data_IF_406314282210
#
_entry.id   IF_406314282210
#
_cell.length_a   1.000
_cell.length_b   1.000
_cell.length_c   1.000
_cell.angle_alpha   90.00
_cell.angle_beta   90.00
_cell.angle_gamma   90.00
#
_symmetry.space_group_name_H-M   'P 1'
#
loop_
_entity.id
_entity.type
_entity.pdbx_description
1 polymer ?
#
# COMPACT_ATOMS: atom_id res chain seq x y z
N UNK A 1 27.10 -9.48 34.91
CA UNK A 1 26.84 -9.36 33.40
C UNK A 1 27.83 -8.14 32.71
N UNK A 2 28.84 -8.32 31.72
CA UNK A 2 29.43 -7.69 30.81
C UNK A 2 28.29 -6.44 30.48
N UNK A 3 28.39 -5.03 30.23
CA UNK A 3 27.38 -4.40 29.74
C UNK A 3 27.37 -4.70 28.19
N UNK A 4 28.65 -5.36 27.49
CA UNK A 4 28.68 -5.77 25.92
C UNK A 4 27.69 -6.88 25.83
N UNK A 5 27.30 -7.83 26.92
CA UNK A 5 26.89 -8.90 27.12
C UNK A 5 25.33 -8.98 27.10
N UNK A 6 25.12 -7.79 27.91
CA UNK A 6 23.61 -6.91 28.16
C UNK A 6 22.96 -6.70 26.45
N UNK A 7 23.82 -5.83 25.85
CA UNK A 7 22.96 -5.39 24.47
C UNK A 7 23.23 -6.74 23.42
N UNK A 8 23.72 -7.85 23.68
CA UNK A 8 23.65 -8.67 23.24
C UNK A 8 22.14 -9.74 23.40
N UNK A 9 21.97 -9.73 24.91
CA UNK A 9 20.69 -10.52 25.28
C UNK A 9 19.90 -9.53 24.74
N UNK A 10 19.71 -8.50 24.96
CA UNK A 10 18.35 -8.04 24.44
C UNK A 10 18.22 -7.82 22.68
N UNK A 11 18.92 -7.91 21.98
CA UNK A 11 19.31 -8.37 20.53
C UNK A 11 18.06 -9.60 20.33
N UNK A 12 18.84 -10.60 21.24
CA UNK A 12 18.27 -12.02 21.38
C UNK A 12 17.07 -12.03 21.66
N UNK A 13 16.51 -11.15 22.53
CA UNK A 13 14.93 -10.93 23.05
C UNK A 13 14.01 -10.04 22.34
N UNK A 14 14.47 -9.29 21.59
CA UNK A 14 13.30 -8.28 20.37
C UNK A 14 13.30 -9.41 19.43
N UNK A 15 14.38 -10.19 19.02
CA UNK A 15 14.20 -11.55 17.81
C UNK A 15 13.08 -12.94 18.63
N UNK A 16 13.17 -12.77 20.11
CA UNK A 16 12.17 -14.05 20.39
C UNK A 16 10.65 -13.32 20.64
N UNK A 17 10.69 -12.14 20.85
CA UNK A 17 9.32 -11.27 20.78
C UNK A 17 8.81 -11.30 19.53
N UNK A 18 9.43 -11.47 18.16
CA UNK A 18 8.96 -11.72 16.92
C UNK A 18 8.47 -12.65 16.72
N UNK A 19 8.90 -13.48 17.42
CA UNK A 19 8.36 -15.02 17.13
C UNK A 19 6.88 -15.55 17.19
N UNK A 20 5.99 -15.27 17.71
CA UNK A 20 4.75 -15.33 17.42
C UNK A 20 4.16 -14.92 16.53
N UNK A 21 4.42 -13.67 16.13
CA UNK A 21 3.81 -13.27 14.91
C UNK A 21 4.44 -13.49 13.57
N UNK A 22 5.89 -14.08 13.50
CA UNK A 22 6.47 -14.62 12.17
C UNK A 22 5.40 -16.39 12.10
N UNK A 23 5.14 -16.91 13.45
CA UNK A 23 4.86 -17.91 13.19
C UNK A 23 2.71 -17.72 13.20
N UNK A 24 2.17 -16.43 13.57
CA UNK A 24 1.24 -16.39 12.91
C UNK A 24 1.06 -15.88 11.74
N UNK A 25 1.67 -15.22 10.86
CA UNK A 25 1.38 -14.15 9.53
C UNK A 25 2.84 -15.17 8.52
N UNK A 26 3.49 -16.50 9.18
CA UNK A 26 3.88 -17.21 8.11
C UNK A 26 3.25 -17.81 7.25
N UNK A 27 3.63 -17.16 5.36
CA UNK A 27 2.74 -17.59 4.69
C UNK A 27 1.72 -16.90 4.42
N UNK A 28 1.22 -15.96 4.88
CA UNK A 28 0.13 -14.98 4.86
C UNK A 28 0.82 -13.38 3.76
N UNK A 29 -0.19 -13.37 3.02
CA UNK A 29 -0.60 -12.33 2.05
C UNK A 29 -0.28 -11.17 2.51
N UNK A 30 0.63 -10.43 2.14
CA UNK A 30 0.35 -8.94 2.78
C UNK A 30 0.59 -8.15 1.54
N UNK A 31 -0.19 -6.66 1.27
CA UNK A 31 -0.63 -6.04 0.65
C UNK A 31 0.10 -5.01 1.08
N UNK A 32 1.57 -4.19 0.84
CA UNK A 32 2.28 -3.24 0.99
C UNK A 32 1.59 -2.33 -0.45
N UNK A 33 0.77 -0.63 -0.14
CA UNK A 33 0.77 0.18 -0.95
C UNK A 33 1.58 1.18 -0.59
N UNK A 34 2.68 1.49 -1.44
CA UNK A 34 3.98 2.18 -1.35
C UNK A 34 3.40 3.73 -2.14
N UNK A 35 4.07 4.60 -1.05
CA UNK A 35 3.61 5.91 -1.98
C UNK A 35 3.94 6.84 -1.08
N UNK A 36 3.24 8.21 -1.25
CA UNK A 36 3.61 9.59 -0.34
C UNK A 36 5.12 10.01 -0.32
N UNK A 37 5.79 10.82 0.40
CA UNK A 37 6.69 10.81 0.30
C UNK A 37 8.06 10.28 0.68
N UNK A 38 7.40 9.44 1.71
CA UNK A 38 8.19 7.76 1.55
C UNK A 38 9.20 7.16 0.12
N UNK A 39 8.78 7.34 -0.65
CA UNK A 39 9.07 7.11 -2.45
C UNK A 39 10.44 8.47 -2.73
N UNK A 40 10.58 9.63 -2.20
CA UNK A 40 11.18 10.98 -2.74
C UNK A 40 12.35 10.93 -2.14
N UNK A 41 12.43 10.25 -0.63
CA UNK A 41 13.52 10.15 0.01
C UNK A 41 13.98 8.88 0.30
N UNK A 42 15.43 8.94 -0.47
CA UNK A 42 16.35 7.92 -0.33
C UNK A 42 16.23 7.14 1.02
N UNK A 43 16.45 7.42 2.29
CA UNK A 43 16.47 6.93 2.81
C UNK A 43 15.75 6.14 3.58
N UNK A 44 14.28 6.66 3.69
CA UNK A 44 12.83 6.23 4.01
C UNK A 44 12.27 5.28 2.63
N UNK A 45 13.03 5.21 1.91
CA UNK A 45 13.17 4.34 0.81
C UNK A 45 13.38 2.91 1.22
N UNK A 46 14.96 2.87 1.50
CA UNK A 46 15.54 2.05 2.01
C UNK A 46 15.10 1.15 2.96
N UNK A 47 14.89 2.11 3.82
CA UNK A 47 13.76 1.26 5.48
C UNK A 47 12.63 0.59 4.44
N UNK A 48 11.51 1.35 4.09
CA UNK A 48 10.52 0.10 3.38
C UNK A 48 10.88 -1.13 2.86
N UNK A 49 12.01 -0.66 1.73
CA UNK A 49 12.42 -1.92 1.33
C UNK A 49 12.90 -3.18 2.18
N UNK A 50 13.86 -2.90 2.75
CA UNK A 50 14.44 -3.39 4.03
C UNK A 50 13.20 -3.73 4.97
N UNK A 51 12.09 -3.41 5.04
CA UNK A 51 11.04 -3.79 5.77
C UNK A 51 10.10 -5.29 5.13
N UNK A 52 9.48 -4.65 3.74
CA UNK A 52 9.55 -5.91 3.15
C UNK A 52 10.19 -6.81 2.73
N UNK A 53 11.59 -6.21 2.25
CA UNK A 53 12.56 -7.56 2.46
C UNK A 53 12.53 -8.82 3.50
N UNK A 54 13.01 -8.43 4.96
CA UNK A 54 12.43 -8.69 5.95
C UNK A 54 11.68 -9.68 6.19
N UNK A 55 10.32 -9.12 5.94
CA UNK A 55 9.15 -10.16 6.13
C UNK A 55 9.32 -10.75 4.83
N UNK A 56 9.35 -10.71 3.88
CA UNK A 56 9.82 -11.92 2.66
C UNK A 56 10.51 -12.92 3.42
N UNK A 57 11.62 -12.79 4.12
CA UNK A 57 12.74 -13.68 4.36
C UNK A 57 12.12 -14.31 5.83
N UNK A 58 11.37 -13.69 6.56
CA UNK A 58 11.24 -14.58 7.83
C UNK A 58 9.46 -15.06 7.42
N UNK A 59 9.18 -15.49 6.15
CA UNK A 59 8.15 -16.53 5.82
C UNK A 59 6.95 -15.31 4.88
N UNK A 60 6.80 -14.69 5.61
CA UNK A 60 5.17 -13.66 4.95
C UNK A 60 5.25 -13.71 3.37
N UNK A 61 3.94 -13.20 2.36
CA UNK A 61 4.24 -13.07 0.89
C UNK A 61 3.98 -11.82 0.72
N UNK A 62 4.85 -10.57 0.97
CA UNK A 62 4.54 -9.49 0.54
C UNK A 62 4.28 -9.41 -0.99
N UNK A 63 3.90 -8.33 -1.43
CA UNK A 63 3.01 -8.04 -2.90
C UNK A 63 3.48 -6.19 -2.77
N UNK A 64 4.14 -5.39 -3.47
CA UNK A 64 4.13 -4.06 -3.08
C UNK A 64 3.56 -3.49 -4.38
N UNK A 65 2.71 -2.75 -4.37
CA UNK A 65 2.00 -1.66 -5.36
C UNK A 65 2.29 -0.31 -5.23
N UNK A 66 2.82 0.30 -6.08
CA UNK A 66 3.80 1.46 -5.37
C UNK A 66 2.88 2.44 -6.58
N UNK A 67 3.02 4.10 -5.84
CA UNK A 67 2.45 5.04 -6.51
C UNK A 67 3.79 5.53 -7.82
N UNK A 68 3.84 7.01 -7.81
CA UNK A 68 4.72 7.77 -8.46
C UNK A 68 3.88 8.81 -8.95
N UNK A 69 2.89 9.62 -8.22
CA UNK A 69 2.24 11.08 -8.80
C UNK A 69 3.51 12.47 -8.66
N UNK A 70 3.88 11.84 -7.49
CA UNK A 70 4.93 13.19 -7.95
C UNK A 70 6.13 12.99 -8.58
N UNK A 71 6.33 11.45 -9.14
CA UNK A 71 7.53 11.54 -10.30
C UNK A 71 7.17 11.74 -11.01
N UNK A 72 5.86 11.72 -11.82
CA UNK A 72 5.23 11.77 -12.81
C UNK A 72 4.32 13.32 -13.12
N UNK A 73 4.09 14.03 -11.90
CA UNK A 73 4.44 15.45 -12.21
C UNK A 73 5.93 16.14 -12.49
N UNK A 74 6.72 15.42 -11.84
CA UNK A 74 8.35 16.09 -12.23
C UNK A 74 8.46 16.29 -13.43
N UNK A 75 8.04 15.00 -13.98
CA UNK A 75 8.35 14.61 -16.00
C UNK A 75 7.42 15.43 -16.54
N UNK A 76 6.03 15.28 -16.27
CA UNK A 76 5.37 16.52 -16.48
C UNK A 76 5.82 17.74 -16.91
N UNK A 77 5.71 18.33 -16.22
CA UNK A 77 6.74 19.71 -15.84
C UNK A 77 7.79 20.09 -16.34
N UNK A 78 8.94 18.91 -16.65
CA UNK A 78 10.27 19.06 -17.07
C UNK A 78 9.80 19.16 -18.67
N UNK A 79 8.60 18.48 -19.45
CA UNK A 79 8.40 18.14 -20.95
C UNK A 79 7.68 19.76 -20.93
N UNK A 80 7.58 20.64 -19.88
CA UNK A 80 6.50 21.75 -20.10
C UNK A 80 5.23 21.88 -20.73
N UNK A 81 4.76 20.38 -20.11
CA UNK A 81 3.23 20.50 -19.54
C UNK A 81 2.50 20.72 -18.44
N UNK A 82 1.25 21.19 -17.79
CA UNK A 82 0.95 21.22 -16.69
C UNK A 82 0.44 20.12 -15.61
N UNK A 83 0.67 19.38 -14.86
CA UNK A 83 -0.27 18.56 -14.18
C UNK A 83 -1.55 18.86 -13.85
N UNK A 84 -2.71 18.12 -14.28
CA UNK A 84 -4.25 19.13 -13.75
C UNK A 84 -4.79 17.39 -12.66
N UNK A 85 -5.33 17.80 -11.72
CA UNK A 85 -6.07 16.80 -11.38
C UNK A 85 -7.36 17.71 -10.98
N UNK A 86 -8.87 16.59 -11.27
CA UNK A 86 -10.23 16.75 -10.53
C UNK A 86 -10.27 15.70 -9.33
N UNK A 87 -10.93 16.10 -8.60
CA UNK A 87 -10.64 15.33 -7.18
C UNK A 87 -10.11 14.91 -6.52
N UNK A 88 -8.33 15.02 -6.84
CA UNK A 88 -7.08 14.32 -6.79
C UNK A 88 -6.62 13.05 -7.00
N UNK A 89 -7.98 13.11 -8.47
CA UNK A 89 -7.47 12.22 -9.64
C UNK A 89 -6.65 12.95 -10.58
N UNK A 90 -5.49 11.95 -11.40
CA UNK A 90 -4.69 13.06 -12.32
C UNK A 90 -5.67 13.47 -14.23
N UNK A 91 -6.02 14.02 -14.12
CA UNK A 91 -6.41 14.09 -15.65
C UNK A 91 -5.17 13.87 -16.55
N UNK A 92 -5.36 12.29 -17.16
CA UNK A 92 -4.45 11.79 -17.82
C UNK A 92 -5.17 12.02 -19.48
N UNK A 93 -4.53 13.10 -20.00
CA UNK A 93 -4.56 13.06 -21.68
C UNK A 93 -3.65 11.79 -22.26
N UNK A 94 -3.54 11.86 -23.61
CA UNK A 94 -2.77 10.71 -24.40
C UNK A 94 -0.98 10.72 -24.08
N UNK A 95 -0.76 12.25 -24.08
CA UNK A 95 0.91 12.70 -23.70
C UNK A 95 0.73 12.45 -22.30
N UNK A 96 -0.01 12.65 -21.60
CA UNK A 96 0.00 12.32 -19.84
C UNK A 96 0.25 10.96 -19.67
N UNK A 97 -0.63 10.02 -20.61
CA UNK A 97 -0.59 8.51 -20.10
C UNK A 97 0.91 7.61 -20.49
N UNK A 98 1.44 8.30 -21.63
CA UNK A 98 2.74 8.10 -22.06
C UNK A 98 3.48 8.25 -21.08
N UNK A 99 3.31 9.18 -20.64
CA UNK A 99 4.78 9.71 -19.69
C UNK A 99 4.22 8.89 -18.35
N UNK A 100 2.93 9.02 -18.48
CA UNK A 100 3.20 7.88 -16.55
C UNK A 100 3.68 6.63 -17.04
N UNK A 101 3.05 5.77 -18.43
CA UNK A 101 3.33 4.76 -18.12
C UNK A 101 5.49 4.46 -18.55
N UNK A 102 6.15 5.52 -18.73
CA UNK A 102 7.12 5.65 -18.72
C UNK A 102 7.95 5.93 -17.37
N UNK A 103 7.12 6.93 -16.48
CA UNK A 103 7.74 7.18 -15.33
C UNK A 103 7.22 6.09 -14.15
N UNK A 104 6.08 5.50 -14.52
CA UNK A 104 6.04 4.54 -13.72
C UNK A 104 6.81 2.94 -13.39
N UNK A 105 6.93 2.99 -14.84
CA UNK A 105 7.80 1.55 -15.53
C UNK A 105 9.40 2.06 -15.03
N UNK A 106 9.86 3.20 -14.81
CA UNK A 106 11.24 3.45 -14.57
C UNK A 106 11.44 3.37 -12.93
N UNK A 107 10.15 3.52 -12.04
CA UNK A 107 9.93 3.40 -10.23
C UNK A 107 10.14 2.00 -10.14
N UNK A 108 9.16 1.30 -10.97
CA UNK A 108 9.16 0.17 -10.84
C UNK A 108 10.55 -0.96 -10.82
N UNK A 109 11.44 -0.82 -11.80
CA UNK A 109 11.93 -1.31 -12.35
C UNK A 109 13.74 -0.86 -10.79
N UNK A 110 13.66 0.38 -10.47
CA UNK A 110 14.20 1.11 -9.64
C UNK A 110 14.08 0.38 -7.89
N UNK A 111 12.79 -0.34 -7.88
CA UNK A 111 12.42 -1.10 -6.98
C UNK A 111 12.40 -2.14 -6.59
N UNK A 112 12.15 -2.89 -7.92
CA UNK A 112 12.90 -4.32 -7.90
C UNK A 112 14.37 -4.54 -8.03
N UNK A 113 15.32 -3.52 -8.37
CA UNK A 113 16.70 -2.98 -7.84
C UNK A 113 17.15 -2.97 -6.49
N UNK A 114 16.54 -2.70 -5.75
CA UNK A 114 16.63 -2.14 -4.78
C UNK A 114 16.33 -3.39 -3.79
N UNK A 115 15.65 -4.28 -3.57
CA UNK A 115 15.45 -5.57 -3.19
C UNK A 115 16.03 -6.48 -3.47
N UNK A 116 16.28 -6.65 -5.04
CA UNK A 116 17.31 -7.58 -4.75
C UNK A 116 19.01 -7.33 -4.34
N UNK A 117 19.09 -6.28 -4.55
CA UNK A 117 20.46 -5.84 -3.66
C UNK A 117 20.50 -6.74 -2.42
N UNK A 118 19.20 -6.54 -1.58
CA UNK A 118 19.26 -7.32 -0.24
C UNK A 118 18.90 -8.90 -0.55
N UNK A 119 19.36 -9.32 -1.71
CA UNK A 119 19.32 -10.80 -1.90
C UNK A 119 17.73 -11.25 -2.07
N UNK A 120 16.75 -10.78 -2.17
CA UNK A 120 15.52 -11.23 -2.45
C UNK A 120 15.24 -11.45 -4.01
N UNK A 121 14.98 -12.44 -4.37
CA UNK A 121 14.51 -12.17 -5.75
C UNK A 121 12.88 -11.36 -6.18
N UNK A 122 13.13 -10.64 -6.92
CA UNK A 122 11.59 -9.70 -7.51
C UNK A 122 11.32 -9.97 -8.84
N UNK A 123 10.56 -9.05 -8.69
CA UNK A 123 9.93 -9.15 -10.60
C UNK A 123 8.53 -7.94 -10.58
N UNK A 124 8.97 -7.10 -11.27
CA UNK A 124 7.90 -5.81 -11.76
C UNK A 124 7.01 -5.63 -12.66
N UNK A 125 5.88 -5.62 -12.61
CA UNK A 125 4.40 -5.70 -13.33
C UNK A 125 4.10 -4.66 -13.90
N UNK A 126 3.46 -4.44 -14.82
CA UNK A 126 2.59 -3.53 -14.39
C UNK A 126 1.12 -4.33 -14.82
N UNK A 127 -0.21 -3.86 -14.35
CA UNK A 127 -1.14 -4.58 -14.88
C UNK A 127 -1.77 -4.71 -16.04
N UNK A 128 -0.69 -4.94 -17.11
CA UNK A 128 -0.77 -5.12 -18.46
C UNK A 128 -0.34 -6.75 -18.50
N UNK A 129 0.45 -6.92 -17.88
CA UNK A 129 1.35 -7.89 -17.63
C UNK A 129 0.74 -9.06 -17.82
N UNK A 130 0.74 -10.63 -18.17
CA UNK A 130 -0.45 -11.46 -17.98
C UNK A 130 -1.87 -10.95 -17.82
N UNK A 131 -2.40 -9.46 -18.16
CA UNK A 131 -3.51 -9.15 -18.17
C UNK A 131 -3.99 -9.12 -16.39
N UNK A 132 -3.04 -8.63 -16.04
CA UNK A 132 -3.15 -8.43 -14.26
C UNK A 132 -3.96 -7.80 -13.58
N UNK A 133 -3.95 -6.84 -14.27
CA UNK A 133 -5.58 -5.17 -14.17
C UNK A 133 -6.03 -5.77 -15.43
N UNK A 134 -7.30 -5.59 -15.30
CA UNK A 134 -8.40 -5.44 -16.66
C UNK A 134 -9.35 -3.84 -15.93
N UNK A 135 -9.46 -2.66 -16.48
CA UNK A 135 -9.89 -1.95 -16.06
C UNK A 135 -11.49 -0.85 -16.97
N UNK A 136 -12.29 -0.65 -16.16
CA UNK A 136 -13.08 0.56 -17.10
C UNK A 136 -12.73 1.98 -17.37
N UNK A 137 -12.83 2.35 -17.92
CA UNK A 137 -12.70 4.48 -18.08
C UNK A 137 -13.29 4.51 -16.54
N UNK A 138 -12.70 5.38 -15.97
CA UNK A 138 -13.30 6.42 -14.57
C UNK A 138 -13.53 7.42 -15.02
N UNK A 139 -13.92 7.91 -14.43
CA UNK A 139 -15.04 9.48 -14.52
C UNK A 139 -14.58 10.27 -13.08
N UNK A 140 -14.77 11.60 -13.64
CA UNK A 140 -14.56 12.41 -12.18
C UNK A 140 -15.68 13.27 -11.72
N UNK A 141 -16.90 12.96 -11.16
CA UNK A 141 -17.98 13.76 -11.29
C UNK A 141 -19.33 13.96 -12.55
N UNK A 142 -18.89 13.09 -13.38
CA UNK A 142 -19.04 12.94 -14.76
C UNK A 142 -18.56 13.58 -15.65
N UNK A 143 -17.45 14.19 -14.90
CA UNK A 143 -16.32 14.86 -16.41
C UNK A 143 -14.84 13.50 -16.82
N UNK A 144 -15.12 13.75 -18.09
CA UNK A 144 -14.23 13.05 -18.24
C UNK A 144 -12.51 13.21 -18.37
N UNK A 145 -11.78 12.67 -17.69
CA UNK A 145 -10.66 12.93 -17.05
C UNK A 145 -9.32 12.05 -17.92
N UNK A 146 -9.71 11.13 -19.13
CA UNK A 146 -9.19 10.94 -20.09
C UNK A 146 -8.60 9.40 -19.82
N UNK A 147 -7.40 8.92 -19.56
CA UNK A 147 -6.92 7.67 -19.21
C UNK A 147 -6.97 7.19 -18.08
N UNK A 148 -7.61 7.37 -17.56
CA UNK A 148 -7.95 7.39 -15.59
C UNK A 148 -9.00 5.87 -15.60
N UNK A 149 -8.28 4.74 -15.03
CA UNK A 149 -9.01 3.49 -15.13
C UNK A 149 -9.08 3.41 -13.61
N UNK A 150 -10.67 2.56 -13.84
CA UNK A 150 -11.03 1.56 -12.98
C UNK A 150 -11.26 0.37 -12.41
N UNK A 151 -10.62 -0.44 -11.63
CA UNK A 151 -10.00 -1.64 -11.81
C UNK A 151 -11.61 -2.27 -11.52
N UNK A 152 -11.46 -3.42 -12.79
CA UNK A 152 -12.65 -3.80 -13.15
C UNK A 152 -12.35 -5.52 -12.70
N UNK A 153 -11.36 -5.86 -12.86
CA UNK A 153 -11.08 -7.42 -12.63
C UNK A 153 -9.35 -7.74 -12.01
N UNK A 154 -8.88 -8.55 -11.13
CA UNK A 154 -7.50 -9.01 -11.37
C UNK A 154 -7.30 -10.31 -11.18
N UNK A 155 -6.45 -10.83 -12.27
CA UNK A 155 -5.75 -11.73 -12.24
C UNK A 155 -5.13 -12.68 -11.52
N UNK A 156 -5.76 -12.77 -10.44
CA UNK A 156 -4.70 -13.04 -9.19
C UNK A 156 -4.21 -14.42 -9.41
N UNK A 157 -4.05 -15.28 -10.71
CA UNK A 157 -3.17 -16.52 -10.85
C UNK A 157 -1.41 -15.91 -10.94
N UNK A 158 -1.30 -14.63 -11.77
CA UNK A 158 -0.44 -14.76 -12.49
C UNK A 158 0.67 -13.49 -10.67
N UNK A 159 -0.17 -13.48 -10.15
CA UNK A 159 0.28 -12.81 -8.52
C UNK A 159 0.61 -14.81 -7.79
N UNK A 160 -0.14 -15.49 -7.75
CA UNK A 160 -0.14 -16.66 -6.62
C UNK A 160 1.15 -17.20 -7.99
N UNK A 161 1.72 -17.49 -9.24
CA UNK A 161 2.39 -18.56 -9.82
C UNK A 161 3.71 -17.77 -9.20
N UNK A 162 3.88 -16.46 -9.09
CA UNK A 162 4.91 -15.48 -9.01
C UNK A 162 5.59 -15.87 -7.40
N UNK A 163 4.31 -15.95 -6.78
CA UNK A 163 4.32 -15.95 -5.06
C UNK A 163 4.95 -17.32 -4.72
N UNK A 164 4.47 -18.60 -5.57
CA UNK A 164 4.83 -19.54 -5.13
C UNK A 164 6.30 -20.22 -6.08
N UNK A 165 6.62 -19.55 -6.70
CA UNK A 165 8.07 -19.66 -6.87
C UNK A 165 9.14 -18.72 -6.52
N UNK A 166 8.66 -18.53 -5.25
CA UNK A 166 9.59 -17.28 -4.29
C UNK A 166 10.30 -16.01 -5.04
N UNK A 167 9.17 -15.31 -5.64
CA UNK A 167 9.74 -14.50 -6.16
C UNK A 167 8.55 -13.04 -5.38
N UNK A 168 9.29 -12.27 -4.78
CA UNK A 168 8.05 -10.63 -4.83
C UNK A 168 7.68 -9.74 -5.90
N UNK A 169 6.58 -9.81 -5.93
CA UNK A 169 5.76 -8.84 -6.70
C UNK A 169 5.87 -7.40 -6.99
N UNK A 170 5.95 -6.73 -7.59
CA UNK A 170 6.16 -5.01 -7.54
C UNK A 170 5.05 -4.53 -8.64
N UNK A 171 3.74 -3.79 -8.31
CA UNK A 171 2.82 -3.77 -9.38
C UNK A 171 2.86 -2.51 -9.64
N UNK A 172 3.24 -1.99 -10.45
CA UNK A 172 2.45 -0.26 -11.06
C UNK A 172 1.49 -0.42 -11.38
N UNK A 173 0.72 0.63 -10.92
CA UNK A 173 -0.89 1.20 -11.33
C UNK A 173 -1.21 0.87 -12.48
N UNK A 174 -1.12 0.34 -13.90
CA UNK A 174 -1.33 0.84 -15.26
C UNK A 174 -2.12 -0.81 -15.54
N UNK A 175 -3.66 -0.45 -15.80
CA UNK A 175 -3.89 -1.31 -16.13
C UNK A 175 -4.47 -1.28 -17.94
N UNK A 176 -5.53 -2.14 -18.75
CA UNK A 176 -6.27 -1.96 -19.59
C UNK A 176 -7.41 -2.33 -19.81
N UNK A 177 -8.12 -1.82 -20.73
CA UNK A 177 -9.59 -1.89 -20.95
C UNK A 177 -9.79 -3.37 -21.59
N UNK A 178 -11.00 -3.36 -22.17
CA UNK A 178 -11.32 -4.88 -22.97
C UNK A 178 -11.04 -4.30 -24.82
N UNK A 179 -10.52 -3.25 -24.83
CA UNK A 179 -9.96 -3.22 -26.31
C UNK A 179 -8.24 -2.66 -26.08
N UNK A 180 -7.63 -2.92 -24.75
CA UNK A 180 -6.47 -3.15 -24.95
C UNK A 180 -5.80 -1.30 -24.78
N UNK A 181 -6.68 -0.68 -24.66
CA UNK A 181 -6.06 0.30 -24.22
C UNK A 181 -5.33 1.04 -23.14
N UNK A 182 -4.52 1.33 -22.76
CA UNK A 182 -4.01 1.51 -21.80
C UNK A 182 -3.87 2.65 -20.38
N UNK A 183 -4.69 2.79 -19.40
CA UNK A 183 -5.20 3.60 -18.41
C UNK A 183 -4.05 3.66 -17.18
N UNK A 184 -4.15 4.74 -16.78
CA UNK A 184 -3.67 4.83 -15.74
C UNK A 184 -4.06 5.02 -14.18
N UNK A 185 -4.38 3.88 -13.17
CA UNK A 185 -5.03 3.98 -12.39
C UNK A 185 -4.53 4.44 -10.93
N UNK A 186 -5.42 4.67 -9.84
CA UNK A 186 -4.66 5.25 -8.69
C UNK A 186 -4.72 3.89 -7.71
N UNK A 187 -3.18 4.32 -7.34
CA UNK A 187 -2.54 3.24 -6.09
C UNK A 187 -3.18 2.99 -5.56
N UNK A 188 -3.87 3.68 -4.47
CA UNK A 188 -4.97 2.85 -3.36
C UNK A 188 -5.92 2.05 -3.97
N UNK A 189 -6.87 2.65 -4.80
CA UNK A 189 -7.54 1.69 -5.61
C UNK A 189 -6.63 0.25 -6.12
N UNK A 190 -5.86 0.78 -6.81
CA UNK A 190 -5.20 -1.13 -7.19
C UNK A 190 -4.83 -1.74 -5.98
N UNK A 191 -4.11 -1.36 -4.77
CA UNK A 191 -3.54 -2.08 -4.47
C UNK A 191 -4.76 -2.64 -3.28
N UNK A 192 -6.27 -1.73 -3.19
CA UNK A 192 -7.52 -2.72 -2.76
C UNK A 192 -8.10 -3.71 -3.43
N UNK A 193 -7.56 -3.24 -5.18
CA UNK A 193 -8.54 -4.45 -5.73
C UNK A 193 -7.64 -5.64 -5.85
N UNK A 194 -6.28 -5.70 -5.68
CA UNK A 194 -4.95 -6.51 -5.54
C UNK A 194 -4.94 -7.49 -4.15
N UNK A 195 -5.59 -7.01 -3.00
CA UNK A 195 -5.36 -7.18 -1.73
C UNK A 195 -7.20 -7.62 -1.52
N UNK A 196 -7.85 -7.68 -2.10
CA UNK A 196 -9.16 -8.10 -2.38
C UNK A 196 -8.94 -10.20 -3.08
N UNK A 197 -8.60 -9.59 -4.05
CA UNK A 197 -8.15 -10.72 -5.06
C UNK A 197 -7.45 -12.03 -4.57
N UNK A 198 -6.38 -11.39 -3.96
CA UNK A 198 -5.78 -12.20 -3.18
C UNK A 198 -5.62 -12.72 -1.80
N UNK A 199 -6.96 -12.08 -0.95
CA UNK A 199 -7.34 -12.19 -0.25
C UNK A 199 -6.52 -12.01 1.14
N UNK A 200 -5.67 -11.13 1.19
CA UNK A 200 -4.46 -10.57 1.58
C UNK A 200 -5.09 -10.28 2.96
N UNK A 201 -3.99 -10.72 4.15
CA UNK A 201 -4.18 -11.17 5.48
C UNK A 201 -4.05 -9.61 6.17
N UNK A 202 -3.48 -8.75 5.87
CA UNK A 202 -2.88 -7.44 5.85
C UNK A 202 -3.14 -6.52 4.59
N UNK A 203 -3.66 -5.71 3.93
CA UNK A 203 -3.28 -4.44 3.39
C UNK A 203 -2.47 -3.11 3.98
N UNK A 204 -1.51 -2.77 3.58
CA UNK A 204 -0.82 -1.64 4.49
C UNK A 204 -0.86 -0.88 3.70
N UNK A 205 -1.43 0.69 3.97
CA UNK A 205 -1.04 2.12 2.85
C UNK A 205 -0.11 2.74 3.81
N UNK A 206 0.75 2.99 3.07
CA UNK A 206 2.69 3.93 3.80
C UNK A 206 1.91 5.25 2.90
N UNK A 207 1.35 6.09 3.93
CA UNK A 207 1.07 7.53 3.69
C UNK A 207 1.90 8.71 4.48
N UNK A 208 1.52 9.80 4.08
CA UNK A 208 2.09 11.03 4.93
C UNK A 208 1.21 11.59 5.69
N UNK A 209 0.57 10.41 6.13
CA UNK A 209 -0.56 10.55 7.79
C UNK A 209 -0.03 9.88 8.70
N UNK A 210 -0.32 10.13 9.84
CA UNK A 210 0.00 9.25 10.72
C UNK A 210 -1.15 8.37 11.69
N UNK A 211 -2.64 8.43 10.77
CA UNK A 211 -3.53 7.31 11.04
C UNK A 211 -4.86 8.48 10.83
N UNK A 212 -5.78 7.71 11.74
CA UNK A 212 -7.20 9.05 12.10
C UNK A 212 -7.06 9.43 13.11
N UNK A 213 -7.98 10.39 13.01
CA UNK A 213 -7.82 11.36 14.34
C UNK A 213 -8.99 11.64 14.74
N UNK A 214 -9.40 11.57 15.99
CA UNK A 214 -10.64 12.69 16.29
C UNK A 214 -10.95 13.63 15.74
N UNK A 215 -10.12 14.29 16.56
CA UNK A 215 -9.30 16.07 16.62
C UNK A 215 -8.68 16.22 15.63
N UNK A 216 -8.08 16.40 14.18
CA UNK A 216 -6.61 16.78 13.68
C UNK A 216 -5.99 17.65 13.69
N UNK A 217 -6.42 18.31 14.94
CA UNK A 217 -5.57 19.07 15.44
C UNK A 217 -5.00 18.77 16.66
N UNK A 218 -5.62 17.85 17.28
CA UNK A 218 -4.57 17.25 19.06
C UNK A 218 -4.36 15.93 18.32
N UNK A 219 -2.79 15.53 18.36
CA UNK A 219 -2.33 14.30 18.18
C UNK A 219 -2.10 13.32 19.02
N UNK A 220 -2.87 13.57 20.50
CA UNK A 220 -3.26 12.50 21.30
C UNK A 220 -5.03 12.27 20.93
N UNK A 221 -5.12 12.40 19.90
CA UNK A 221 -6.74 11.97 19.97
C UNK A 221 -6.88 10.92 18.12
N UNK A 222 -5.61 10.48 18.47
CA UNK A 222 -5.21 9.31 17.14
C UNK A 222 -5.83 8.03 17.63
N UNK A 223 -6.78 7.36 16.76
CA UNK A 223 -7.59 6.19 17.03
C UNK A 223 -6.63 4.95 16.54
N UNK A 224 -6.16 4.15 17.04
CA UNK A 224 -5.59 3.21 16.90
C UNK A 224 -5.73 2.22 15.79
N UNK A 225 -7.49 1.73 16.58
CA UNK A 225 -8.10 1.08 15.28
C UNK A 225 -9.64 1.42 15.43
N UNK A 226 -10.13 0.92 14.42
CA UNK A 226 -11.41 1.40 14.27
C UNK A 226 -12.58 0.05 13.34
N UNK A 227 -13.38 -0.22 13.66
CA UNK A 227 -14.22 -1.23 13.18
C UNK A 227 -14.83 -0.72 11.70
N UNK A 228 -15.28 -1.07 10.51
CA UNK A 228 -15.93 -0.59 9.82
C UNK A 228 -17.25 0.58 9.77
N UNK A 229 -18.22 -0.14 11.15
CA UNK A 229 -19.10 0.69 11.51
C UNK A 229 -18.80 2.16 12.08
N UNK A 230 -17.71 2.13 12.47
CA UNK A 230 -17.11 3.14 13.62
C UNK A 230 -16.44 4.37 12.62
N UNK A 231 -15.81 3.29 11.14
CA UNK A 231 -15.49 4.34 10.45
C UNK A 231 -16.40 5.04 9.57
N UNK A 232 -17.93 4.69 9.21
CA UNK A 232 -18.84 5.49 8.87
C UNK A 232 -19.16 6.40 9.62
N UNK A 233 -19.29 6.08 10.60
CA UNK A 233 -19.94 7.22 11.93
C UNK A 233 -19.30 8.59 11.72
N UNK A 234 -17.96 8.20 12.01
CA UNK A 234 -16.90 9.32 11.84
C UNK A 234 -16.82 10.06 10.81
N UNK A 235 -17.05 9.32 9.32
CA UNK A 235 -17.64 9.84 8.30
C UNK A 235 -18.49 10.66 8.15
N UNK A 236 -19.97 10.03 8.66
CA UNK A 236 -21.27 10.82 8.44
C UNK A 236 -21.02 11.99 9.82
N UNK A 237 -20.56 12.21 10.53
CA UNK A 237 -20.39 13.00 11.74
C UNK A 237 -19.59 14.17 11.20
N UNK A 238 -18.81 14.27 9.96
CA UNK A 238 -17.75 15.11 9.57
C UNK A 238 -16.57 14.81 10.36
N UNK A 239 -15.83 14.06 11.22
CA UNK A 239 -14.65 14.13 11.81
C UNK A 239 -13.66 13.48 10.75
N UNK A 240 -13.72 12.82 10.27
CA UNK A 240 -13.19 12.19 8.46
C UNK A 240 -13.61 12.98 7.31
N UNK A 241 -12.71 13.81 6.74
CA UNK A 241 -13.00 14.67 5.56
C UNK A 241 -12.23 14.72 4.74
N UNK A 242 -12.66 15.96 3.56
CA UNK A 242 -10.66 15.93 2.58
C UNK A 242 -10.41 14.80 1.99
N UNK A 243 -9.41 14.65 1.94
CA UNK A 243 -8.55 13.60 0.87
C UNK A 243 -8.89 12.33 1.72
N UNK A 244 -9.33 12.15 3.10
CA UNK A 244 -9.20 10.79 3.63
C UNK A 244 -10.48 10.35 3.41
N UNK A 245 -11.52 10.79 3.00
CA UNK A 245 -13.01 10.38 2.54
C UNK A 245 -12.59 8.94 1.68
N UNK A 246 -11.96 9.38 0.60
CA UNK A 246 -11.72 8.39 -0.46
C UNK A 246 -10.95 7.22 0.24
N UNK A 247 -9.91 7.47 0.64
CA UNK A 247 -9.03 6.32 1.45
C UNK A 247 -9.81 5.13 2.60
N UNK A 248 -10.70 6.05 3.13
CA UNK A 248 -11.54 5.28 4.83
C UNK A 248 -12.42 4.18 3.42
N UNK A 249 -12.94 4.76 2.55
CA UNK A 249 -13.78 4.26 1.75
C UNK A 249 -13.13 2.71 0.93
N UNK A 250 -12.49 3.31 0.76
CA UNK A 250 -11.17 2.17 0.08
C UNK A 250 -11.10 0.60 1.24
N UNK A 251 -10.59 1.65 2.43
CA UNK A 251 -10.36 0.41 3.15
C UNK A 251 -11.46 -0.31 4.04
N UNK A 252 -12.87 0.52 4.16
CA UNK A 252 -13.73 -0.21 4.37
C UNK A 252 -13.96 -1.59 3.49
N UNK A 253 -14.43 -1.04 1.94
CA UNK A 253 -15.03 -1.90 0.53
C UNK A 253 -13.16 -2.80 0.66
N UNK A 254 -11.95 -3.04 1.15
CA UNK A 254 -11.34 -3.57 0.94
C UNK A 254 -11.63 -5.04 2.15
N UNK A 255 -12.22 -4.75 3.33
CA UNK A 255 -11.99 -5.62 4.38
C UNK A 255 -13.57 -6.01 4.19
N UNK A 256 -14.58 -5.44 3.66
CA UNK A 256 -16.17 -6.23 3.18
C UNK A 256 -15.91 -7.34 2.59
N UNK A 257 -14.49 -6.95 1.32
CA UNK A 257 -14.57 -8.17 0.86
C UNK A 257 -13.25 -9.24 0.93
N UNK A 258 -13.06 -9.11 2.02
CA UNK A 258 -12.20 -10.40 2.57
C UNK A 258 -10.82 -10.39 2.82
N UNK A 259 -10.52 -8.57 3.16
CA UNK A 259 -9.04 -8.40 3.45
C UNK A 259 -9.47 -8.65 5.17
N UNK A 260 -8.52 -9.41 5.92
CA UNK A 260 -8.76 -9.25 7.27
C UNK A 260 -8.05 -8.13 8.10
N UNK A 261 -7.25 -7.28 7.61
CA UNK A 261 -6.81 -6.25 8.13
C UNK A 261 -6.47 -4.86 7.20
N UNK A 262 -6.68 -4.27 7.24
CA UNK A 262 -5.85 -2.82 6.91
C UNK A 262 -5.60 -1.38 7.50
N UNK A 263 -4.20 -1.17 7.42
CA UNK A 263 -3.61 -0.70 8.08
C UNK A 263 -3.05 0.98 7.23
N UNK A 264 -3.44 2.26 8.03
CA UNK A 264 -2.70 3.24 7.48
C UNK A 264 -1.57 3.55 8.39
N UNK A 265 -0.36 3.70 7.85
CA UNK A 265 0.97 4.07 8.25
C UNK A 265 1.36 5.27 7.93
N UNK A 266 2.64 5.85 8.20
CA UNK A 266 2.81 7.16 8.65
C UNK A 266 4.46 6.58 8.19
N UNK A 267 4.23 6.34 6.72
CA UNK A 267 5.87 6.11 5.68
C UNK A 267 6.85 7.03 5.73
N UNK A 268 6.89 7.77 6.46
CA UNK A 268 7.80 8.81 6.86
C UNK A 268 8.22 8.32 8.27
N UNK A 269 8.09 7.38 9.11
CA UNK A 269 8.72 6.78 9.70
C UNK A 269 9.50 5.34 9.81
N UNK A 270 10.42 5.43 10.10
CA UNK A 270 11.85 4.56 10.09
C UNK A 270 10.98 3.12 10.55
N UNK A 271 11.07 2.22 9.59
CA UNK A 271 10.42 0.81 9.99
C UNK A 271 9.65 0.27 10.42
N UNK A 272 8.15 1.59 9.72
CA UNK A 272 6.75 1.64 10.24
C UNK A 272 6.12 0.40 9.92
N UNK A 273 6.27 -0.62 9.00
CA UNK A 273 5.85 -2.11 8.69
C UNK A 273 6.45 -3.06 9.53
N UNK A 274 7.95 -2.58 10.05
CA UNK A 274 8.21 -3.58 11.18
C UNK A 274 7.17 -3.26 12.23
N UNK A 275 7.32 -1.85 12.94
CA UNK A 275 6.63 -1.62 14.06
C UNK A 275 5.01 -1.82 14.18
N UNK A 276 4.43 -1.84 13.11
CA UNK A 276 3.07 -2.11 13.08
C UNK A 276 2.94 -3.85 12.93
N UNK A 277 4.14 -4.96 12.28
CA UNK A 277 3.31 -5.90 12.55
C UNK A 277 3.70 -6.75 13.29
N UNK A 278 5.40 -6.38 14.18
CA UNK A 278 5.81 -6.57 15.25
C UNK A 278 5.73 -6.58 16.50
N UNK A 279 4.92 -5.35 16.81
CA UNK A 279 4.72 -5.10 18.33
C UNK A 279 3.10 -4.87 18.37
N UNK A 280 2.55 -4.56 19.69
CA UNK A 280 1.13 -4.89 20.19
C UNK A 280 0.62 -3.92 20.10
N UNK A 281 1.40 -2.47 19.91
CA UNK A 281 0.91 -1.10 20.15
C UNK A 281 0.50 -0.98 18.99
N UNK A 282 1.26 -1.12 17.50
CA UNK A 282 1.08 -0.43 16.68
C UNK A 282 1.36 0.93 16.67
N UNK A 283 1.70 1.73 14.98
CA UNK A 283 1.92 3.31 15.29
C UNK A 283 1.13 4.13 14.65
N UNK A 284 -0.11 3.27 13.24
CA UNK A 284 -1.19 3.75 12.76
C UNK A 284 -2.23 3.70 13.15
N UNK A 285 -3.37 3.76 12.17
CA UNK A 285 -4.75 3.03 12.41
C UNK A 285 -5.32 1.82 11.96
N UNK A 286 -5.70 1.17 12.53
CA UNK A 286 -5.76 -0.14 11.91
C UNK A 286 -7.10 -0.01 11.65
N UNK A 287 -8.47 -0.84 10.69
CA UNK A 287 -9.36 -0.90 10.16
C UNK A 287 -10.16 -2.36 10.36
N UNK A 288 -10.88 -2.88 10.85
CA UNK A 288 -11.03 -4.27 10.83
C UNK A 288 -12.78 -4.20 10.87
N UNK A 289 -13.03 -5.89 10.50
CA UNK A 289 -14.51 -6.06 10.75
C UNK A 289 -15.00 -5.86 11.66
N UNK A 290 -16.23 -5.71 12.24
CA UNK A 290 -17.24 -5.10 13.22
C UNK A 290 -17.11 -6.64 14.45
N UNK A 291 -16.83 -7.72 13.19
CA UNK A 291 -16.42 -9.31 14.16
C UNK A 291 -15.49 -9.12 14.97
N UNK A 292 -14.14 -8.42 14.33
CA UNK A 292 -12.48 -8.91 15.09
C UNK A 292 -12.44 -7.69 15.88
N UNK A 293 -13.39 -6.72 16.59
CA UNK A 293 -13.03 -5.83 17.60
C UNK A 293 -12.57 -6.35 18.67
N UNK A 294 -13.24 -7.42 19.33
CA UNK A 294 -12.71 -8.36 20.69
C UNK A 294 -11.93 -9.19 20.71
N UNK A 295 -10.74 -9.39 19.33
CA UNK A 295 -9.23 -9.61 19.45
C UNK A 295 -8.13 -8.63 18.86
N UNK A 296 -8.46 -7.38 18.88
CA UNK A 296 -7.61 -6.74 18.20
C UNK A 296 -7.23 -5.67 20.11
N UNK A 297 -8.16 -5.94 20.81
CA UNK A 297 -8.21 -5.34 22.01
C UNK A 297 -7.81 -6.30 23.47
N UNK A 298 -7.59 -7.48 22.78
CA UNK A 298 -6.66 -8.32 23.95
C UNK A 298 -7.72 -8.54 25.03
N UNK A 299 -9.06 -8.44 25.26
CA UNK A 299 -9.92 -9.27 26.10
C UNK A 299 -10.19 -10.61 25.37
#
# INVERSE_FOLDING_TARGET
MDESMQKYLEKAEVLIEALPYIQKFNRRIIVVKYGGSAMIDDELKEHVIQDVTLLKLVGFKPIIVHGGGKEISRWVNKVGMEPRFVNGLRVTDEDTMELAEMVLGKVNKNLVQLVEKLGVRAIGLSGKDGKLLSVNKKYADGEDIGYVGEVKEVNARVLYDLIEKDFLPIICPIGLDDDNNTYNINADDAACAIARAMRAEKLAFLTDIEGVYKDPSDPSTRISALTTSEARELMKDGFIGGGMLPKINNCIEAIEHGVSKVHILDGRIPHCLLLEIFTNKGIGTAILNDSDQKYYYGE
#
